data_IF_631648451899
#
_entry.id   IF_631648451899
#
_cell.length_a   1.000
_cell.length_b   1.000
_cell.length_c   1.000
_cell.angle_alpha   90.00
_cell.angle_beta   90.00
_cell.angle_gamma   90.00
#
_symmetry.space_group_name_H-M   'P 1'
#
loop_
_entity.id
_entity.type
_entity.pdbx_description
1 polymer ?
#
# COMPACT_ATOMS: atom_id res chain seq x y z
N UNK A 1 53.60 -6.56 -69.36
CA UNK A 1 54.04 -6.50 -67.67
C UNK A 1 52.91 -5.95 -67.26
N UNK A 2 52.21 -6.73 -66.86
CA UNK A 2 50.90 -5.96 -65.97
C UNK A 2 51.05 -5.57 -65.04
N UNK A 3 50.49 -4.42 -64.41
CA UNK A 3 50.67 -3.94 -63.01
C UNK A 3 49.97 -4.57 -61.91
N UNK A 4 49.95 -5.20 -60.93
CA UNK A 4 49.36 -5.17 -59.47
C UNK A 4 48.61 -4.37 -58.87
N UNK A 5 47.90 -4.02 -59.28
CA UNK A 5 47.18 -3.11 -58.04
C UNK A 5 46.71 -3.52 -56.51
N UNK A 6 47.20 -3.09 -55.59
CA UNK A 6 46.91 -4.01 -54.09
C UNK A 6 45.66 -3.24 -53.90
N UNK A 7 44.49 -4.20 -53.67
CA UNK A 7 43.57 -3.44 -52.63
C UNK A 7 44.00 -3.83 -51.14
N UNK A 8 43.68 -2.93 -50.57
CA UNK A 8 44.01 -2.39 -49.11
C UNK A 8 42.33 -2.61 -48.31
N UNK A 9 42.14 -3.65 -47.83
CA UNK A 9 40.84 -3.59 -47.01
C UNK A 9 41.06 -3.05 -45.87
N UNK A 10 40.16 -2.01 -45.77
CA UNK A 10 40.25 -1.42 -44.40
C UNK A 10 38.99 -2.02 -43.44
N UNK A 11 39.77 -3.01 -42.35
CA UNK A 11 38.91 -3.35 -41.63
C UNK A 11 38.37 -1.83 -40.43
N UNK A 12 36.88 -1.87 -40.64
CA UNK A 12 36.43 -1.07 -40.27
C UNK A 12 36.25 -1.43 -38.78
N UNK A 13 37.03 -1.03 -37.51
CA UNK A 13 36.62 -1.93 -36.03
C UNK A 13 35.39 -1.32 -35.50
N UNK A 14 34.31 -1.83 -35.21
CA UNK A 14 33.10 -1.52 -34.91
C UNK A 14 33.37 -1.26 -33.54
N UNK A 15 33.38 -0.08 -33.14
CA UNK A 15 33.03 0.71 -31.67
C UNK A 15 31.64 -0.53 -30.98
N UNK A 16 31.94 -1.80 -30.41
CA UNK A 16 30.53 -1.99 -29.69
C UNK A 16 30.28 -0.87 -28.51
N UNK A 17 29.41 -0.51 -28.91
CA UNK A 17 28.46 1.13 -28.37
C UNK A 17 28.09 0.23 -26.68
N UNK A 18 28.97 0.56 -25.60
CA UNK A 18 28.77 0.63 -24.66
C UNK A 18 27.24 -0.06 -24.02
N UNK A 19 27.07 -1.03 -23.66
CA UNK A 19 25.34 -1.24 -22.92
C UNK A 19 25.13 -0.27 -22.60
N UNK A 20 23.76 0.28 -22.43
CA UNK A 20 23.05 1.09 -22.10
C UNK A 20 22.53 0.54 -20.79
N UNK A 21 23.12 1.21 -19.92
CA UNK A 21 23.05 1.21 -18.80
C UNK A 21 22.24 1.27 -18.01
N UNK A 22 20.82 0.62 -18.06
CA UNK A 22 20.13 -0.04 -17.66
C UNK A 22 19.72 1.20 -16.72
N UNK A 23 18.46 2.13 -17.09
CA UNK A 23 18.46 3.37 -16.06
C UNK A 23 17.29 2.65 -14.37
N UNK A 24 17.94 2.45 -13.71
CA UNK A 24 17.59 1.95 -12.56
C UNK A 24 16.27 2.40 -12.41
N UNK A 25 15.20 2.28 -12.52
CA UNK A 25 13.72 2.35 -12.20
C UNK A 25 13.44 3.22 -10.75
N UNK A 26 13.10 4.13 -11.06
CA UNK A 26 13.27 4.94 -9.91
C UNK A 26 11.42 5.03 -9.38
N UNK A 27 11.49 3.89 -9.22
CA UNK A 27 9.71 2.65 -8.89
C UNK A 27 10.03 2.35 -7.14
N UNK A 28 9.17 2.76 -6.27
CA UNK A 28 9.29 2.35 -5.21
C UNK A 28 8.83 0.55 -4.55
N UNK A 29 8.13 0.26 -5.90
CA UNK A 29 7.27 -0.66 -5.94
C UNK A 29 8.53 -2.13 -6.27
N UNK A 30 8.82 -2.91 -5.27
CA UNK A 30 9.46 -4.35 -5.04
C UNK A 30 9.09 -5.05 -6.35
N UNK A 31 8.11 -5.24 -7.18
CA UNK A 31 7.42 -5.88 -8.56
C UNK A 31 7.97 -5.80 -9.39
N UNK A 32 8.48 -3.91 -9.50
CA UNK A 32 8.81 -3.27 -10.92
C UNK A 32 10.64 -3.59 -11.01
N UNK A 33 11.39 -4.21 -9.93
CA UNK A 33 12.90 -4.14 -9.81
C UNK A 33 13.39 -5.44 -9.77
N UNK A 34 14.31 -5.96 -10.66
CA UNK A 34 15.45 -6.66 -10.70
C UNK A 34 15.78 -7.13 -9.19
N UNK A 35 16.02 -8.37 -9.26
CA UNK A 35 16.73 -8.87 -7.70
C UNK A 35 17.79 -7.88 -7.31
N UNK A 36 18.60 -7.50 -8.33
CA UNK A 36 20.42 -7.13 -8.21
C UNK A 36 19.47 -5.71 -8.25
N UNK A 37 18.52 -4.80 -8.19
CA UNK A 37 18.46 -3.37 -7.94
C UNK A 37 17.98 -3.88 -6.43
N UNK A 38 17.17 -4.81 -6.03
CA UNK A 38 16.91 -4.88 -4.84
C UNK A 38 18.12 -5.09 -3.13
N UNK A 39 18.91 -5.72 -4.04
CA UNK A 39 20.31 -5.69 -3.57
C UNK A 39 21.15 -4.97 -3.30
N UNK A 40 20.92 -3.81 -4.68
CA UNK A 40 21.86 -2.62 -4.60
C UNK A 40 21.08 -1.80 -3.48
N UNK A 41 19.85 -1.32 -3.79
CA UNK A 41 19.21 -0.69 -2.48
C UNK A 41 19.15 -0.43 -1.53
N UNK A 42 19.50 -2.23 -0.83
CA UNK A 42 19.27 -2.47 0.26
C UNK A 42 20.80 -2.60 0.78
N UNK A 43 21.75 -2.49 -0.11
CA UNK A 43 23.33 -2.04 0.31
C UNK A 43 23.30 -0.78 0.06
N UNK A 44 22.75 0.41 -0.33
CA UNK A 44 22.51 1.71 0.23
C UNK A 44 21.99 2.33 1.01
N UNK A 45 21.05 1.67 1.92
CA UNK A 45 20.68 1.75 2.73
C UNK A 45 18.72 1.87 3.20
N UNK A 46 18.24 1.78 2.04
CA UNK A 46 16.86 1.33 2.27
C UNK A 46 16.87 0.24 2.50
N UNK A 47 16.24 -0.08 4.07
CA UNK A 47 15.98 -0.75 4.80
C UNK A 47 14.58 -1.03 5.15
N UNK A 48 13.98 -0.33 4.92
CA UNK A 48 12.26 -0.20 5.01
C UNK A 48 11.76 -1.07 3.93
N UNK A 49 10.55 -1.74 3.82
CA UNK A 49 9.32 -2.11 3.15
C UNK A 49 8.19 -1.94 3.68
N UNK A 50 7.66 -1.99 3.14
CA UNK A 50 6.02 -1.25 3.32
C UNK A 50 5.59 -2.91 2.89
N UNK A 51 4.83 -3.49 3.54
CA UNK A 51 3.29 -4.08 3.09
C UNK A 51 1.95 -4.18 3.09
N UNK A 52 1.44 -3.42 2.05
CA UNK A 52 0.13 -3.09 2.12
C UNK A 52 -0.81 -4.30 2.31
N UNK A 53 -1.94 -4.24 2.74
CA UNK A 53 -3.03 -5.19 2.74
C UNK A 53 -4.27 -4.23 2.03
N UNK A 54 -5.15 -4.62 1.00
CA UNK A 54 -6.37 -4.26 0.35
C UNK A 54 -6.80 -5.04 0.67
N UNK A 55 -7.71 -5.63 -0.75
CA UNK A 55 -8.92 -6.29 -0.38
C UNK A 55 -10.07 -6.68 -1.72
N UNK A 56 -10.36 -7.63 -2.14
CA UNK A 56 -11.58 -7.46 -2.93
C UNK A 56 -12.92 -7.47 -2.33
N UNK A 57 -13.52 -6.20 -2.56
CA UNK A 57 -15.05 -6.17 -1.84
C UNK A 57 -15.72 -5.29 -2.57
N UNK A 58 -17.50 -5.82 -2.19
CA UNK A 58 -18.39 -5.52 -2.43
C UNK A 58 -18.08 -3.44 -1.75
N UNK A 59 -18.57 -3.05 -2.26
CA UNK A 59 -18.81 -1.12 -2.44
C UNK A 59 -19.55 -0.56 -2.98
N UNK A 60 -20.80 -1.31 -2.47
CA UNK A 60 -22.33 -0.82 -3.70
C UNK A 60 -21.98 -0.95 -5.09
N UNK A 61 -23.09 -0.55 -6.19
CA UNK A 61 -23.01 -0.23 -7.46
C UNK A 61 -22.25 0.57 -8.34
N UNK A 62 -21.60 1.50 -7.10
CA UNK A 62 -20.77 2.89 -7.91
C UNK A 62 -19.47 2.49 -7.75
N UNK A 63 -19.09 1.67 -7.02
CA UNK A 63 -17.53 0.99 -7.03
C UNK A 63 -17.28 -0.52 -7.30
N UNK A 64 -15.79 -0.37 -8.14
CA UNK A 64 -15.25 -1.76 -8.70
C UNK A 64 -14.29 -2.43 -7.20
N UNK A 65 -14.97 -3.82 -7.00
CA UNK A 65 -14.51 -4.48 -6.12
C UNK A 65 -12.89 -4.28 -5.53
N UNK A 66 -11.94 -4.06 -6.21
CA UNK A 66 -10.37 -3.83 -6.05
C UNK A 66 -10.10 -2.44 -5.81
N UNK A 67 -10.99 -1.40 -5.19
CA UNK A 67 -11.13 -0.03 -4.78
C UNK A 67 -9.60 -0.35 -3.23
N UNK A 68 -9.92 -1.15 -2.81
CA UNK A 68 -8.78 -1.07 -1.56
C UNK A 68 -7.39 -1.41 -2.35
N UNK A 69 -7.21 -2.34 -3.30
CA UNK A 69 -5.79 -2.89 -3.70
C UNK A 69 -5.24 -1.15 -4.32
N UNK A 70 -6.11 -0.88 -4.92
CA UNK A 70 -5.85 0.49 -5.94
C UNK A 70 -5.01 1.46 -4.94
N UNK A 71 -6.02 1.72 -3.96
CA UNK A 71 -5.81 2.65 -3.16
C UNK A 71 -4.36 2.52 -2.30
N UNK A 72 -4.43 0.93 -1.55
CA UNK A 72 -3.36 0.64 -0.76
C UNK A 72 -2.00 0.33 -1.52
N UNK A 73 -2.34 0.12 -2.96
CA UNK A 73 -0.72 0.55 -3.71
C UNK A 73 -0.29 1.51 -3.88
N UNK A 74 -1.32 2.83 -4.40
CA UNK A 74 -1.04 4.32 -4.26
C UNK A 74 -0.65 4.70 -3.10
N UNK A 75 -1.17 4.59 -2.12
CA UNK A 75 -0.54 5.20 -0.69
C UNK A 75 0.80 5.24 0.04
N UNK A 76 0.58 3.84 -0.31
CA UNK A 76 2.17 3.00 -0.01
C UNK A 76 3.34 3.75 -0.63
N UNK A 77 3.10 3.88 -2.16
CA UNK A 77 3.69 4.34 -2.99
C UNK A 77 4.17 5.70 -2.28
N UNK A 78 3.25 6.41 -2.29
CA UNK A 78 3.53 7.90 -1.87
C UNK A 78 4.30 8.13 -0.62
N UNK A 79 3.69 7.11 0.15
CA UNK A 79 4.42 6.76 1.92
C UNK A 79 6.24 6.25 1.66
N UNK A 80 5.94 5.62 0.66
CA UNK A 80 7.62 5.22 0.71
C UNK A 80 8.19 6.49 0.18
N UNK A 81 8.25 6.97 -1.06
CA UNK A 81 8.61 8.06 -1.79
C UNK A 81 8.83 9.57 -0.37
N UNK A 82 7.95 9.30 0.16
CA UNK A 82 8.23 10.81 1.55
C UNK A 82 9.23 10.42 2.50
N UNK A 83 8.85 8.82 3.03
CA UNK A 83 10.11 8.36 3.82
C UNK A 83 11.48 7.92 3.20
N UNK A 84 11.25 8.23 1.95
CA UNK A 84 12.96 8.40 1.25
C UNK A 84 14.16 6.64 1.40
N UNK A 85 13.30 6.00 2.49
CA UNK A 85 14.26 4.64 2.94
C UNK A 85 13.61 3.46 2.74
N UNK A 86 12.54 3.25 1.93
CA UNK A 86 11.20 2.48 1.78
C UNK A 86 11.06 2.21 0.64
N UNK A 87 10.59 0.66 0.01
CA UNK A 87 10.23 0.01 -0.98
C UNK A 87 8.86 -0.41 -0.08
N UNK A 88 7.60 -0.87 -1.34
CA UNK A 88 6.77 -1.59 -1.12
C UNK A 88 6.21 -2.45 -2.02
N UNK A 89 6.31 -3.69 -0.96
CA UNK A 89 5.86 -4.66 -1.33
C UNK A 89 4.67 -5.42 -2.43
N UNK A 90 4.59 -6.37 -3.14
CA UNK A 90 2.87 -6.49 -3.63
C UNK A 90 1.74 -6.37 -2.73
N UNK A 91 0.49 -5.87 -3.13
CA UNK A 91 -0.70 -5.78 -2.07
C UNK A 91 -0.99 -7.21 -2.01
N UNK A 92 -1.22 -7.25 -0.52
CA UNK A 92 -2.26 -8.61 -0.26
C UNK A 92 -3.79 -8.24 -0.70
N UNK A 93 -3.99 -8.52 -1.55
CA UNK A 93 -5.35 -8.86 -2.25
C UNK A 93 -6.27 -9.69 -1.39
N UNK A 94 -5.92 -10.90 -0.72
CA UNK A 94 -7.05 -12.08 -0.23
C UNK A 94 -6.42 -11.80 1.18
N UNK A 95 -7.79 -10.93 2.01
CA UNK A 95 -8.02 -10.90 3.04
C UNK A 95 -9.40 -11.04 4.02
N UNK A 96 -9.24 -11.07 4.94
CA UNK A 96 -10.32 -11.77 5.83
C UNK A 96 -11.43 -10.44 5.54
N UNK A 97 -12.32 -10.48 4.80
CA UNK A 97 -13.60 -9.88 4.10
C UNK A 97 -15.57 -10.45 4.81
N UNK A 98 -15.57 -11.23 6.09
CA UNK A 98 -16.22 -11.96 6.68
C UNK A 98 -16.34 -13.27 6.47
N UNK A 99 -17.17 -14.55 6.90
CA UNK A 99 -17.25 -15.72 7.05
C UNK A 99 -17.89 -15.96 5.69
N UNK A 100 -16.82 -17.18 4.60
CA UNK A 100 -17.22 -18.16 3.75
C UNK A 100 -19.22 -18.58 3.66
N UNK A 101 -19.11 -19.66 5.19
CA UNK A 101 -19.98 -20.50 5.23
C UNK A 101 -20.59 -20.33 6.47
N UNK A 102 -22.03 -19.83 7.01
CA UNK A 102 -22.58 -18.98 6.25
C UNK A 102 -21.87 -17.90 5.62
N UNK A 103 -22.51 -17.33 4.69
CA UNK A 103 -21.58 -15.98 4.00
C UNK A 103 -22.28 -14.94 5.23
N UNK A 104 -21.26 -14.48 5.91
CA UNK A 104 -21.62 -12.84 6.48
C UNK A 104 -21.18 -11.21 5.91
N UNK A 105 -21.16 -10.06 6.49
CA UNK A 105 -20.87 -9.04 5.92
C UNK A 105 -20.50 -9.12 4.42
N UNK A 106 -19.72 -8.54 3.72
CA UNK A 106 -19.33 -8.34 2.67
C UNK A 106 -19.46 -9.60 1.54
N UNK A 107 -18.94 -10.66 2.27
CA UNK A 107 -19.21 -12.40 1.02
C UNK A 107 -20.65 -12.32 1.20
N UNK A 108 -22.26 -11.81 1.29
CA UNK A 108 -23.37 -11.56 0.81
C UNK A 108 -23.16 -11.58 -0.80
N UNK A 109 -22.11 -10.75 -1.25
CA UNK A 109 -22.01 -10.28 -2.31
C UNK A 109 -21.39 -11.07 -3.23
N UNK A 110 -21.82 -10.88 -4.54
CA UNK A 110 -20.87 -11.24 -5.54
C UNK A 110 -20.10 -10.70 -5.93
N UNK A 111 -18.90 -11.56 -5.70
CA UNK A 111 -17.21 -10.98 -6.35
C UNK A 111 -16.37 -11.00 -5.37
N UNK A 112 -16.97 -10.57 -3.78
CA UNK A 112 -16.25 -10.51 -2.29
C UNK A 112 -15.31 -11.78 -2.52
N UNK A 113 -14.26 -11.44 -2.41
CA UNK A 113 -13.04 -13.13 -1.95
C UNK A 113 -12.59 -12.42 -0.37
N UNK A 114 -12.46 -13.95 0.37
CA UNK A 114 -12.19 -13.81 1.84
C UNK A 114 -11.69 -15.13 2.00
N UNK A 115 -10.75 -14.63 3.05
CA UNK A 115 -10.11 -16.21 3.73
C UNK A 115 -9.81 -16.04 5.19
N UNK A 116 -9.41 -17.14 5.87
CA UNK A 116 -9.21 -16.80 7.25
C UNK A 116 -8.23 -16.34 8.00
N UNK A 117 -8.69 -15.56 8.76
CA UNK A 117 -7.65 -14.41 9.62
C UNK A 117 -6.16 -15.82 9.76
N UNK A 118 -6.41 -16.50 10.18
CA UNK A 118 -5.34 -17.59 10.13
C UNK A 118 -4.62 -17.44 8.80
N UNK A 119 -5.07 -18.06 7.43
CA UNK A 119 -4.22 -17.81 6.17
C UNK A 119 -3.68 -16.39 6.30
N UNK A 120 -4.21 -14.97 6.69
CA UNK A 120 -3.69 -13.93 6.15
C UNK A 120 -2.76 -13.84 7.05
N UNK A 121 -3.07 -13.58 8.33
CA UNK A 121 -1.27 -13.64 9.07
C UNK A 121 -0.49 -14.62 8.91
N UNK A 122 -0.66 -15.57 8.36
CA UNK A 122 0.29 -16.91 7.86
C UNK A 122 1.34 -16.38 7.05
N UNK A 123 0.37 -15.66 5.93
CA UNK A 123 0.74 -14.91 4.18
C UNK A 123 1.80 -13.72 4.83
N UNK A 124 0.81 -12.68 5.74
CA UNK A 124 1.91 -11.68 5.89
C UNK A 124 2.87 -11.97 6.67
N UNK A 125 2.71 -12.77 7.51
CA UNK A 125 4.09 -13.58 8.56
C UNK A 125 5.45 -14.12 7.38
N UNK A 126 4.78 -14.63 6.35
CA UNK A 126 5.57 -15.72 5.73
C UNK A 126 6.49 -14.45 4.63
N UNK A 127 5.39 -13.29 4.07
CA UNK A 127 6.09 -12.26 3.68
C UNK A 127 7.42 -11.73 4.12
N UNK A 128 6.86 -11.42 5.21
CA UNK A 128 7.96 -10.56 6.33
C UNK A 128 9.04 -11.30 6.14
N UNK A 129 8.74 -12.61 6.83
CA UNK A 129 9.98 -13.23 6.76
C UNK A 129 11.23 -13.33 5.49
N UNK A 130 10.51 -13.08 4.51
CA UNK A 130 11.28 -13.59 2.84
C UNK A 130 12.25 -12.05 3.24
N UNK A 131 11.33 -10.73 3.42
CA UNK A 131 12.10 -9.43 2.98
C UNK A 131 12.92 -9.27 3.75
N UNK A 132 12.61 -10.11 5.17
CA UNK A 132 14.09 -9.76 6.75
C UNK A 132 15.30 -11.01 6.14
N UNK A 133 14.75 -11.88 5.29
CA UNK A 133 16.01 -12.59 5.02
C UNK A 133 16.84 -11.42 3.80
N UNK A 134 16.13 -11.14 3.34
CA UNK A 134 16.51 -9.70 1.91
C UNK A 134 17.42 -8.87 2.24
N UNK A 135 17.65 -8.49 4.02
CA UNK A 135 17.92 -7.23 4.48
C UNK A 135 16.86 -6.35 4.67
N UNK A 136 16.09 -6.28 4.53
CA UNK A 136 14.86 -5.36 4.98
C UNK A 136 14.84 -5.12 6.98
N UNK A 137 15.00 -4.47 7.44
CA UNK A 137 14.87 -4.42 9.05
C UNK A 137 13.84 -3.85 9.49
N UNK A 138 13.12 -2.99 9.07
CA UNK A 138 11.64 -2.24 8.97
C UNK A 138 10.68 -3.04 8.23
N UNK A 139 9.92 -3.64 8.53
CA UNK A 139 8.93 -4.05 7.92
C UNK A 139 7.69 -3.42 8.51
N UNK A 140 6.93 -2.42 7.51
CA UNK A 140 5.70 -2.32 7.95
C UNK A 140 4.83 -2.53 7.14
N UNK A 141 3.51 -2.65 8.36
CA UNK A 141 2.21 -3.62 7.91
C UNK A 141 1.33 -1.69 7.83
N UNK A 142 0.48 -1.85 6.72
CA UNK A 142 -0.79 -0.97 6.77
C UNK A 142 -1.72 -1.44 5.68
N UNK A 143 -2.77 -0.94 6.08
CA UNK A 143 -4.26 -2.08 6.22
C UNK A 143 -5.35 -0.77 5.55
N UNK A 144 -5.84 -1.19 4.63
CA UNK A 144 -6.64 -0.23 3.91
C UNK A 144 -8.32 -0.55 4.34
N UNK A 145 -8.49 -1.92 4.73
CA UNK A 145 -9.92 -2.02 5.57
C UNK A 145 -10.22 -2.30 6.66
N UNK A 146 -11.34 -1.90 7.88
CA UNK A 146 -11.31 -2.12 9.44
C UNK A 146 -11.17 -3.77 9.23
N UNK A 147 -11.99 -5.09 9.00
CA UNK A 147 -11.91 -6.08 9.09
C UNK A 147 -10.69 -6.73 9.83
N UNK A 148 -9.64 -6.76 9.50
CA UNK A 148 -8.38 -6.87 9.73
C UNK A 148 -7.19 -6.44 9.64
N UNK A 149 -7.48 -5.64 10.61
CA UNK A 149 -6.35 -4.49 11.40
C UNK A 149 -5.91 -5.37 12.88
N UNK A 150 -6.59 -5.84 13.45
CA UNK A 150 -6.18 -6.95 14.47
C UNK A 150 -5.38 -7.76 14.17
N UNK A 151 -5.56 -8.68 12.85
CA UNK A 151 -4.71 -9.34 12.61
C UNK A 151 -3.59 -9.01 12.28
N UNK A 152 -2.72 -7.77 11.39
CA UNK A 152 -2.24 -7.07 11.19
C UNK A 152 -1.05 -6.92 12.50
N UNK A 153 -1.80 -6.42 13.25
CA UNK A 153 -1.39 -5.94 14.77
C UNK A 153 -0.95 -7.33 15.61
N UNK A 154 -1.70 -8.28 15.12
CA UNK A 154 -1.23 -9.96 16.30
C UNK A 154 0.38 -10.41 15.40
N UNK A 155 0.30 -9.68 14.11
CA UNK A 155 1.27 -10.26 12.92
C UNK A 155 2.59 -9.84 13.37
N UNK A 156 2.75 -8.54 13.85
CA UNK A 156 3.97 -7.72 14.14
C UNK A 156 3.87 -7.78 15.27
N UNK A 157 3.28 -8.25 16.09
CA UNK A 157 3.59 -8.69 17.79
C UNK A 157 4.26 -10.16 17.52
N UNK A 158 3.54 -10.73 16.93
CA UNK A 158 4.23 -12.58 17.05
C UNK A 158 5.87 -12.56 16.15
N UNK A 159 5.88 -11.48 14.89
CA UNK A 159 7.10 -10.95 14.11
C UNK A 159 8.17 -10.96 15.50
N UNK A 160 7.68 -9.47 15.92
CA UNK A 160 8.23 -8.91 17.33
C UNK A 160 9.12 -9.95 18.42
N UNK A 161 8.11 -10.88 18.79
CA UNK A 161 8.90 -11.61 19.75
C UNK A 161 9.75 -12.90 18.74
N UNK A 162 9.51 -13.53 17.89
CA UNK A 162 10.49 -14.14 16.86
C UNK A 162 11.86 -13.13 16.56
N UNK A 163 11.96 -12.51 16.49
CA UNK A 163 13.22 -11.39 16.29
C UNK A 163 13.40 -10.54 17.50
N UNK A 164 13.48 -11.06 18.35
CA UNK A 164 13.82 -10.00 19.73
C UNK A 164 15.07 -9.94 19.89
N UNK A 165 15.70 -10.87 19.20
CA UNK A 165 17.66 -11.38 19.46
C UNK A 165 18.35 -10.39 18.08
N UNK A 166 17.30 -9.95 17.12
CA UNK A 166 18.25 -9.23 16.02
C UNK A 166 17.80 -7.65 15.81
N UNK A 167 18.25 -7.06 14.64
CA UNK A 167 17.82 -5.36 14.53
C UNK A 167 16.85 -5.51 13.54
N UNK A 168 16.50 -6.58 13.35
CA UNK A 168 14.76 -6.11 12.78
C UNK A 168 13.41 -6.08 12.98
N UNK A 169 12.57 -5.87 12.67
CA UNK A 169 11.38 -5.84 13.26
C UNK A 169 10.29 -5.65 11.87
N UNK A 170 8.69 -5.55 12.88
CA UNK A 170 8.17 -5.82 12.04
C UNK A 170 6.60 -4.49 12.96
N UNK A 171 6.32 -3.43 12.45
CA UNK A 171 5.96 -1.96 12.51
C UNK A 171 4.35 -1.97 11.90
N UNK A 172 3.19 -2.28 12.90
CA UNK A 172 2.31 -1.71 12.61
C UNK A 172 1.80 -0.61 13.12
N UNK A 173 1.04 -0.03 11.76
CA UNK A 173 0.77 1.48 11.59
C UNK A 173 -0.35 1.52 11.33
N UNK A 174 -1.17 1.63 12.77
CA UNK A 174 -3.02 1.97 12.20
C UNK A 174 -3.30 3.21 12.11
N UNK A 175 -2.39 4.51 12.28
CA UNK A 175 -2.73 5.59 11.77
C UNK A 175 -2.88 6.06 10.21
N UNK A 176 -2.53 4.99 9.22
CA UNK A 176 -2.96 4.73 8.07
C UNK A 176 -4.46 4.67 7.86
N UNK A 177 -5.24 3.63 8.80
CA UNK A 177 -6.91 3.56 8.89
C UNK A 177 -7.08 4.32 9.86
N UNK A 178 -6.89 4.49 10.74
CA UNK A 178 -7.47 5.51 11.51
C UNK A 178 -7.25 7.06 10.94
N UNK A 179 -6.62 7.45 10.25
CA UNK A 179 -6.42 8.98 9.42
C UNK A 179 -7.94 9.10 8.65
N UNK A 180 -8.51 8.20 7.87
CA UNK A 180 -9.76 7.63 7.36
C UNK A 180 -10.98 8.22 8.04
N UNK A 181 -11.07 7.55 9.86
CA UNK A 181 -11.91 7.48 10.26
C UNK A 181 -12.22 8.72 11.43
N UNK A 182 -10.94 9.46 11.49
CA UNK A 182 -10.79 10.74 12.67
C UNK A 182 -10.58 11.57 11.58
N UNK A 183 -9.23 12.07 11.34
CA UNK A 183 -9.29 13.58 10.69
C UNK A 183 -9.91 13.54 9.40
N UNK A 184 -9.68 12.81 8.49
CA UNK A 184 -10.43 13.04 7.72
C UNK A 184 -12.28 13.11 7.93
N UNK A 185 -12.51 12.57 8.23
CA UNK A 185 -14.09 12.62 9.10
C UNK A 185 -14.41 13.77 9.73
N UNK A 186 -13.51 14.26 10.36
CA UNK A 186 -13.71 16.06 10.95
C UNK A 186 -13.59 16.63 10.08
N UNK A 187 -12.27 16.95 8.99
CA UNK A 187 -12.38 17.61 7.90
C UNK A 187 -13.57 18.04 7.43
N UNK A 188 -13.97 17.16 6.43
CA UNK A 188 -15.79 16.66 6.21
C UNK A 188 -16.22 17.29 6.47
N UNK A 189 -16.62 16.95 8.29
CA UNK A 189 -17.56 17.50 9.21
C UNK A 189 -17.80 19.40 8.88
N UNK A 190 -16.28 19.85 9.17
CA UNK A 190 -15.90 21.18 8.90
C UNK A 190 -16.45 21.43 7.44
N UNK A 191 -16.77 21.46 6.54
CA UNK A 191 -16.57 21.34 5.15
C UNK A 191 -18.46 21.23 5.42
N UNK A 192 -19.32 20.93 6.39
CA UNK A 192 -20.56 20.90 6.06
C UNK A 192 -21.17 19.40 5.74
N UNK A 193 -20.29 18.70 5.65
CA UNK A 193 -21.20 17.23 5.54
C UNK A 193 -21.61 16.50 6.60
N UNK A 194 -22.50 16.07 6.36
CA UNK A 194 -22.98 15.06 7.28
C UNK A 194 -22.74 13.72 7.44
N UNK A 195 -23.68 13.31 8.77
CA UNK A 195 -22.36 11.97 9.14
C UNK A 195 -23.15 10.90 8.50
N UNK A 196 -24.17 11.02 8.06
CA UNK A 196 -25.46 10.10 6.99
C UNK A 196 -24.88 10.27 5.85
N UNK A 197 -24.40 11.26 5.21
CA UNK A 197 -23.29 11.17 3.95
C UNK A 197 -22.03 10.76 3.52
N UNK A 198 -21.67 11.04 5.02
CA UNK A 198 -19.96 10.81 4.75
C UNK A 198 -19.60 9.49 5.14
N UNK A 199 -20.81 8.51 5.67
CA UNK A 199 -21.12 7.31 5.83
C UNK A 199 -19.82 6.49 6.45
N UNK A 200 -19.73 5.23 6.20
CA UNK A 200 -18.75 3.88 7.08
C UNK A 200 -18.49 3.39 5.62
N UNK A 201 -19.04 2.90 4.89
CA UNK A 201 -18.97 1.93 3.66
C UNK A 201 -19.24 2.53 2.44
N UNK A 202 -18.52 2.49 0.99
CA UNK A 202 -19.13 3.26 -0.01
C UNK A 202 -19.71 4.55 0.06
N UNK A 203 -19.88 5.29 1.39
CA UNK A 203 -20.33 6.61 1.37
C UNK A 203 -19.81 7.76 0.73
N UNK A 204 -19.95 9.40 0.76
CA UNK A 204 -18.55 10.51 0.63
C UNK A 204 -17.43 10.28 0.73
N UNK A 205 -17.15 9.92 2.07
CA UNK A 205 -15.55 9.70 2.00
C UNK A 205 -14.53 9.27 1.63
N UNK A 206 -15.72 7.25 1.13
CA UNK A 206 -15.08 6.53 0.87
C UNK A 206 -15.34 6.35 -0.58
N UNK A 207 -15.62 6.92 -1.66
CA UNK A 207 -16.22 7.17 -2.70
C UNK A 207 -15.36 8.32 -3.40
N UNK A 208 -15.07 9.36 -2.58
CA UNK A 208 -14.06 10.17 -3.20
C UNK A 208 -12.94 10.26 -2.93
N UNK A 209 -12.34 9.13 -1.93
CA UNK A 209 -10.93 8.69 -2.02
C UNK A 209 -11.05 7.85 -2.89
N UNK A 210 -12.13 7.16 -3.01
CA UNK A 210 -11.44 6.13 -4.68
C UNK A 210 -11.11 6.90 -6.09
N UNK A 211 -12.18 8.30 -5.78
CA UNK A 211 -12.01 8.85 -7.04
C UNK A 211 -10.70 10.04 -7.35
N UNK A 212 -10.07 10.33 -6.21
CA UNK A 212 -9.09 10.62 -5.96
C UNK A 212 -7.92 10.11 -6.71
N UNK A 213 -7.94 8.60 -6.26
CA UNK A 213 -6.59 7.76 -6.80
C UNK A 213 -6.61 7.35 -7.60
N UNK A 214 -8.02 6.31 -8.03
CA UNK A 214 -8.51 5.36 -8.82
C UNK A 214 -9.93 5.86 -9.58
N UNK A 215 -9.88 7.08 -10.45
CA UNK A 215 -11.40 7.11 -10.97
C UNK A 215 -11.73 6.17 -11.47
N UNK A 216 -10.96 5.59 -12.49
CA UNK A 216 -11.77 4.56 -13.06
C UNK A 216 -12.47 3.56 -12.31
N UNK A 217 -11.96 3.14 -11.38
CA UNK A 217 -12.78 2.55 -10.46
C UNK A 217 -14.68 2.66 -10.37
N UNK A 218 -14.45 4.25 -10.11
CA UNK A 218 -16.03 4.46 -10.12
C UNK A 218 -16.84 4.60 -10.85
N UNK A 219 -18.20 4.02 -11.24
CA UNK A 219 -19.07 4.17 -12.20
C UNK A 219 -20.43 5.95 -11.67
N UNK A 220 -19.69 6.92 -12.68
CA UNK A 220 -20.37 8.22 -12.07
C UNK A 220 -21.54 7.67 -13.00
N UNK A 221 -22.32 7.04 -13.34
CA UNK A 221 -23.46 6.66 -13.99
C UNK A 221 -24.78 6.54 -13.04
N UNK A 222 -24.04 5.65 -11.99
CA UNK A 222 -24.85 5.15 -10.46
C UNK A 222 -24.84 5.94 -9.49
N UNK A 223 -23.98 6.94 -9.78
CA UNK A 223 -23.78 7.81 -8.45
C UNK A 223 -24.54 9.38 -9.14
N UNK A 224 -25.37 9.21 -10.53
CA UNK A 224 -26.42 10.33 -10.80
C UNK A 224 -27.37 10.13 -10.84
N UNK A 225 -27.54 8.55 -11.40
CA UNK A 225 -29.01 7.86 -11.02
C UNK A 225 -29.34 7.78 -9.72
N UNK A 226 -28.32 7.92 -8.38
CA UNK A 226 -29.12 7.74 -6.99
C UNK A 226 -29.62 6.51 -6.83
N UNK A 227 -30.14 5.44 -8.03
CA UNK A 227 -30.44 4.06 -7.58
C UNK A 227 -29.44 3.07 -6.76
N UNK A 228 -30.63 2.38 -5.71
CA UNK A 228 -29.73 1.36 -5.73
C UNK A 228 -28.01 1.41 -4.06
N UNK A 229 -28.07 2.87 -4.36
CA UNK A 229 -27.58 3.58 -3.11
C UNK A 229 -28.18 3.24 -1.93
N UNK A 230 -28.21 2.29 -1.26
CA UNK A 230 -28.76 1.59 0.16
C UNK A 230 -27.73 0.78 0.52
N UNK A 231 -28.01 0.43 2.22
CA UNK A 231 -27.51 -0.80 2.59
C UNK A 231 -28.21 -1.82 2.00
N UNK A 232 -28.72 -2.44 1.44
CA UNK A 232 -29.54 -3.05 0.86
C UNK A 232 -28.77 -3.97 -0.54
N UNK A 233 -27.80 -2.75 -1.13
CA UNK A 233 -27.07 -2.79 -1.86
C UNK A 233 -25.51 -2.36 -1.56
N UNK A 234 -25.38 -2.57 -0.26
CA UNK A 234 -24.03 -2.60 -0.03
C UNK A 234 -23.31 -1.32 0.41
N UNK A 235 -24.51 -0.04 0.55
CA UNK A 235 -23.73 1.36 0.57
C UNK A 235 -24.87 2.17 2.58
N UNK A 236 -23.18 2.00 3.18
CA UNK A 236 -23.11 3.08 3.96
C UNK A 236 -22.93 4.43 4.42
N UNK A 237 -23.73 5.02 3.73
CA UNK A 237 -23.63 6.47 3.19
C UNK A 237 -24.03 7.20 2.13
N UNK A 238 -23.80 8.09 1.78
CA UNK A 238 -24.94 8.98 0.55
C UNK A 238 -23.20 9.59 -0.16
N UNK A 239 -23.13 8.75 -1.44
CA UNK A 239 -21.76 8.74 -2.77
C UNK A 239 -22.05 9.80 -3.76
N UNK A 240 -22.81 10.82 -3.55
CA UNK A 240 -23.66 11.42 -4.60
C UNK A 240 -23.35 12.98 -4.79
N UNK A 241 -22.21 13.38 -4.01
CA UNK A 241 -21.24 14.55 -3.42
C UNK A 241 -20.36 14.42 -3.70
N UNK A 242 -19.79 12.59 -4.19
CA UNK A 242 -18.24 12.55 -3.86
C UNK A 242 -17.56 13.32 -5.32
N UNK A 243 -15.97 13.59 -5.09
CA UNK A 243 -15.73 14.78 -5.77
C UNK A 243 -13.92 13.72 -5.52
N UNK A 244 -13.38 13.60 -6.48
CA UNK A 244 -11.55 13.88 -6.35
C UNK A 244 -10.77 14.94 -5.42
N UNK A 245 -11.08 15.96 -5.26
CA UNK A 245 -11.18 17.17 -4.92
C UNK A 245 -11.46 16.93 -3.45
N UNK A 246 -12.64 16.23 -3.01
CA UNK A 246 -12.51 16.21 -1.25
C UNK A 246 -12.02 14.77 -1.11
N UNK A 247 -11.83 13.70 -2.05
CA UNK A 247 -11.04 12.66 -1.37
C UNK A 247 -9.09 13.28 -1.44
N UNK A 248 -8.97 13.98 -2.71
CA UNK A 248 -7.16 14.78 -1.57
C UNK A 248 -6.76 14.96 -0.48
N UNK A 249 -8.06 15.65 0.13
CA UNK A 249 -7.55 15.92 1.65
C UNK A 249 -7.54 14.66 2.14
N UNK A 250 -8.09 13.68 1.89
CA UNK A 250 -8.30 12.30 2.77
C UNK A 250 -6.49 11.21 1.93
N UNK A 251 -5.99 11.32 0.82
CA UNK A 251 -4.97 11.32 0.97
C UNK A 251 -3.74 11.52 1.45
N UNK A 252 -3.99 13.21 1.56
CA UNK A 252 -2.78 13.68 2.36
C UNK A 252 -2.71 14.00 3.63
N UNK A 253 -3.58 13.25 4.19
CA UNK A 253 -4.18 13.27 5.69
C UNK A 253 -3.37 11.68 6.12
N UNK A 254 -3.48 10.76 5.59
CA UNK A 254 -3.31 9.31 5.17
C UNK A 254 -1.87 9.33 5.31
N UNK A 255 -1.56 9.93 3.98
CA UNK A 255 0.27 9.62 3.54
C UNK A 255 0.91 10.57 4.91
N UNK A 256 0.10 11.70 5.31
CA UNK A 256 1.02 12.65 6.50
C UNK A 256 1.05 11.95 7.83
N UNK A 257 0.09 11.01 8.22
CA UNK A 257 -0.14 10.39 9.78
C UNK A 257 1.09 9.21 9.89
N UNK A 258 0.57 8.69 8.41
CA UNK A 258 1.39 7.10 8.45
C UNK A 258 2.60 7.29 8.28
N UNK A 259 3.42 8.42 7.88
CA UNK A 259 4.79 8.74 7.54
C UNK A 259 5.00 9.40 8.77
N UNK A 260 4.33 9.91 9.57
CA UNK A 260 4.64 11.06 10.83
C UNK A 260 5.05 9.59 12.32
N UNK A 261 4.13 8.84 12.24
CA UNK A 261 3.97 7.37 12.71
C UNK A 261 5.26 6.33 12.66
N UNK A 262 5.77 6.17 11.40
CA UNK A 262 7.22 5.43 11.09
C UNK A 262 7.98 5.88 11.23
N UNK A 263 8.21 7.32 11.00
CA UNK A 263 9.07 8.81 11.34
C UNK A 263 9.50 8.65 13.29
N UNK A 264 8.47 8.51 13.79
CA UNK A 264 8.07 8.36 15.29
C UNK A 264 8.66 7.32 16.11
N UNK A 265 8.44 6.43 15.33
CA UNK A 265 9.10 4.82 15.97
C UNK A 265 10.73 5.09 15.60
N UNK A 266 11.21 5.66 14.44
CA UNK A 266 12.18 5.40 13.81
C UNK A 266 12.94 6.24 15.35
N UNK A 267 12.67 7.06 15.27
CA UNK A 267 13.39 8.39 16.53
C UNK A 267 13.77 7.53 18.10
N UNK A 268 12.70 6.90 18.48
CA UNK A 268 12.25 6.30 19.69
C UNK A 268 13.60 5.52 19.70
N UNK A 269 13.34 4.54 18.74
CA UNK A 269 14.67 3.77 18.46
C UNK A 269 16.11 4.10 18.37
N UNK A 270 16.50 4.86 18.24
CA UNK A 270 17.25 5.78 17.57
C UNK A 270 17.73 6.07 19.27
N UNK A 271 16.91 6.93 19.72
CA UNK A 271 17.27 7.27 21.32
C UNK A 271 17.30 6.00 22.26
N UNK A 272 16.51 5.21 22.14
CA UNK A 272 16.92 3.51 23.14
C UNK A 272 18.54 3.44 22.61
N UNK A 273 18.85 3.06 21.52
CA UNK A 273 20.39 2.97 20.84
C UNK A 273 21.33 3.65 21.67
N UNK A 274 21.23 4.49 21.49
CA UNK A 274 22.08 5.95 22.09
C UNK A 274 22.48 5.46 24.02
N UNK A 275 21.06 5.19 24.48
CA UNK A 275 21.33 5.47 25.97
C UNK A 275 21.91 4.07 26.17
N UNK A 276 21.72 3.07 25.44
CA UNK A 276 22.27 1.72 25.95
C UNK A 276 23.68 1.72 25.56
N UNK A 277 24.27 2.37 24.57
CA UNK A 277 25.80 2.40 23.80
C UNK A 277 26.12 3.64 24.63
N UNK A 278 25.96 4.52 25.86
CA UNK A 278 26.63 5.29 26.53
C UNK A 278 26.48 4.31 28.05
N UNK A 279 25.95 3.42 27.86
CA UNK A 279 25.70 2.55 29.50
C UNK A 279 27.26 1.48 29.46
N UNK A 280 28.04 1.24 28.24
CA UNK A 280 29.46 0.08 28.26
C UNK A 280 30.73 1.10 28.13
#
# INVERSE_FOLDING_TARGET
MPRLQGLAVLFAIGACSAGAIAQVQDSPFLEDLTWTEVAARTAAGITTIIIPAGGIEQSGPAMALGKHDARARFLAGRIARRLGNALVAPVISYVPEGEIEPPTQHMRFPGTISIPSSVFRATIQSAAMSLKLHGFKTIVFVGDHGGYQNDLKLSAEELNRRWAATDARALFVPQYYLATQGVYVADLRRKGFGQAEIGTHAGLADTSLTMAIAPGMVRPGYLRAGQHLTAAFGVYGDPRRSTAAIGQVGVEEIVSQTVAAVQADRRRRLSIQRRSGASR
#
